data_IF_032373950837
#
_entry.id   IF_032373950837
#
_cell.length_a   1.000
_cell.length_b   1.000
_cell.length_c   1.000
_cell.angle_alpha   90.00
_cell.angle_beta   90.00
_cell.angle_gamma   90.00
#
_symmetry.space_group_name_H-M   'P 1'
#
loop_
_entity.id
_entity.type
_entity.pdbx_description
1 polymer ?
#
# COMPACT_ATOMS: atom_id res chain seq x y z
N UNK A 1 30.61 11.56 3.86
CA UNK A 1 30.04 12.77 3.75
C UNK A 1 28.33 12.69 3.25
N UNK A 2 28.00 14.09 2.87
CA UNK A 2 26.53 13.70 3.13
C UNK A 2 26.04 13.32 1.83
N UNK A 3 25.15 12.45 2.08
CA UNK A 3 24.40 11.61 0.70
C UNK A 3 23.38 12.67 0.70
N UNK A 4 23.26 13.39 -0.23
CA UNK A 4 22.24 14.21 -0.35
C UNK A 4 20.75 13.74 -1.00
N UNK A 5 19.97 14.00 -0.24
CA UNK A 5 18.82 12.96 -0.65
C UNK A 5 18.32 13.67 -2.05
N UNK A 6 18.08 12.39 -2.57
CA UNK A 6 17.65 12.43 -4.47
C UNK A 6 16.35 13.58 -4.24
N UNK A 7 15.16 13.72 -3.00
CA UNK A 7 14.40 14.73 -3.11
C UNK A 7 14.59 16.14 -3.34
N UNK A 8 15.58 16.20 -2.58
CA UNK A 8 16.23 17.63 -2.51
C UNK A 8 17.09 18.45 -4.21
N UNK A 9 16.65 17.28 -4.88
CA UNK A 9 17.35 17.39 -6.20
C UNK A 9 15.95 17.89 -7.80
N UNK A 10 15.30 17.47 -7.09
CA UNK A 10 13.61 17.37 -7.52
C UNK A 10 13.61 18.92 -8.06
N UNK A 11 12.51 19.06 -9.34
CA UNK A 11 12.13 20.38 -9.88
C UNK A 11 10.24 20.47 -9.54
N UNK A 12 10.16 19.57 -9.04
CA UNK A 12 8.49 19.63 -8.45
C UNK A 12 8.89 18.65 -7.33
N UNK A 13 8.12 18.77 -6.44
CA UNK A 13 7.89 17.64 -5.14
C UNK A 13 6.78 17.96 -4.11
N UNK A 14 5.36 17.86 -4.79
CA UNK A 14 4.43 17.91 -3.95
C UNK A 14 4.09 17.35 -2.94
N UNK A 15 4.40 18.40 -1.51
CA UNK A 15 3.64 17.83 -0.44
C UNK A 15 2.43 18.51 0.20
N UNK A 16 1.84 17.97 1.36
CA UNK A 16 1.32 18.88 2.33
C UNK A 16 1.67 19.26 3.38
N UNK A 17 1.98 20.40 3.56
CA UNK A 17 2.34 21.28 4.81
C UNK A 17 1.65 22.19 4.78
N UNK A 18 1.38 22.75 6.49
CA UNK A 18 0.56 23.43 7.14
C UNK A 18 -0.77 23.97 6.51
N UNK A 19 -1.14 22.98 6.27
CA UNK A 19 -2.85 22.51 5.85
C UNK A 19 -2.76 23.11 4.28
N UNK A 20 -1.88 22.75 3.71
CA UNK A 20 -1.70 23.01 1.93
C UNK A 20 -0.96 22.31 0.97
N UNK A 21 -1.25 21.92 -0.04
CA UNK A 21 -0.90 20.99 -0.79
C UNK A 21 0.24 22.37 -1.64
N UNK A 22 1.50 21.93 -1.82
CA UNK A 22 2.90 22.88 -2.19
C UNK A 22 3.57 21.71 -2.83
N UNK A 23 3.95 22.84 -3.78
CA UNK A 23 6.07 22.60 -4.61
C UNK A 23 6.59 23.12 -3.18
N UNK A 24 7.52 21.95 -2.69
CA UNK A 24 8.85 22.01 -1.91
C UNK A 24 9.81 22.71 -2.62
N UNK A 25 9.99 22.37 -3.86
CA UNK A 25 11.51 22.90 -4.38
C UNK A 25 11.75 23.76 -4.50
N UNK A 26 12.67 24.39 -5.11
CA UNK A 26 13.05 25.19 -4.91
C UNK A 26 12.70 26.47 -5.90
N UNK A 27 11.52 25.57 -6.57
CA UNK A 27 11.00 26.45 -8.12
C UNK A 27 9.74 27.08 -7.22
N UNK A 28 9.08 26.36 -6.19
CA UNK A 28 7.64 26.93 -5.50
C UNK A 28 6.72 27.12 -6.74
N UNK A 29 6.13 26.29 -7.70
CA UNK A 29 5.14 25.95 -8.79
C UNK A 29 4.36 26.68 -8.28
N UNK A 30 3.01 27.46 -8.94
CA UNK A 30 1.50 27.65 -8.31
C UNK A 30 0.78 25.96 -8.53
N UNK A 31 -0.05 25.80 -7.49
CA UNK A 31 -0.68 24.88 -7.71
C UNK A 31 -2.41 25.06 -7.61
N UNK A 32 -3.36 24.92 -8.00
CA UNK A 32 -4.87 25.21 -7.92
C UNK A 32 -5.43 23.68 -8.07
N UNK A 33 -5.94 23.75 -7.14
CA UNK A 33 -6.55 22.57 -6.23
C UNK A 33 -8.08 22.99 -7.02
N UNK A 34 -8.70 22.10 -7.69
CA UNK A 34 -10.51 21.66 -7.25
C UNK A 34 -11.11 21.69 -6.55
N UNK A 35 -12.76 21.47 -6.19
CA UNK A 35 -13.30 21.69 -4.99
C UNK A 35 -13.84 20.25 -4.93
N UNK A 36 -13.57 19.60 -5.58
CA UNK A 36 -13.74 18.36 -5.34
C UNK A 36 -12.35 17.27 -5.23
N UNK A 37 -11.36 17.61 -4.66
CA UNK A 37 -10.44 16.65 -4.76
C UNK A 37 -10.28 16.61 -2.93
N UNK A 38 -10.32 15.40 -2.74
CA UNK A 38 -10.23 15.19 -0.91
C UNK A 38 -8.45 14.69 -0.51
N UNK A 39 -8.20 14.94 0.72
CA UNK A 39 -7.17 14.24 1.43
C UNK A 39 -7.35 13.80 2.74
N UNK A 40 -6.77 12.74 2.71
CA UNK A 40 -6.85 11.88 3.39
C UNK A 40 -6.67 12.07 4.83
N UNK A 41 -8.10 12.18 6.14
CA UNK A 41 -7.69 12.44 7.05
C UNK A 41 -6.41 12.24 8.17
N UNK A 42 -5.80 10.87 8.34
CA UNK A 42 -4.75 10.33 8.62
C UNK A 42 -3.54 10.27 7.92
N UNK A 43 -2.88 10.53 6.73
CA UNK A 43 -1.94 11.06 6.08
C UNK A 43 -2.45 12.11 5.07
N UNK A 44 -2.36 12.69 5.24
CA UNK A 44 -3.18 14.23 3.97
C UNK A 44 -1.85 14.58 2.73
N UNK A 45 -1.03 13.81 2.82
CA UNK A 45 -0.43 13.58 1.70
C UNK A 45 -1.00 12.92 0.59
N UNK A 46 -2.04 11.88 0.70
CA UNK A 46 -3.27 11.00 0.07
C UNK A 46 -4.11 11.75 -0.77
N UNK A 47 -3.86 11.74 -1.68
CA UNK A 47 -4.92 12.70 -2.45
C UNK A 47 -5.89 11.63 -3.44
N UNK A 48 -6.85 11.72 -3.16
CA UNK A 48 -8.61 11.01 -3.87
C UNK A 48 -8.82 12.26 -5.14
N UNK A 49 -8.53 11.62 -6.48
CA UNK A 49 -9.14 12.29 -7.43
C UNK A 49 -10.41 11.35 -7.65
N UNK A 50 -11.83 11.87 -8.07
CA UNK A 50 -12.54 11.73 -8.48
C UNK A 50 -13.17 11.48 -10.34
N UNK A 51 -13.86 11.11 -10.65
CA UNK A 51 -14.12 11.53 -11.94
C UNK A 51 -15.07 12.19 -12.01
N UNK A 52 -14.84 13.40 -11.95
CA UNK A 52 -15.86 14.59 -11.43
C UNK A 52 -14.99 15.59 -12.22
N UNK A 53 -15.63 16.94 -12.75
CA UNK A 53 -14.84 17.97 -13.56
C UNK A 53 -14.27 18.49 -12.23
N UNK A 54 -14.72 19.06 -11.56
CA UNK A 54 -14.42 20.07 -10.72
C UNK A 54 -13.34 18.84 -9.40
N UNK A 55 -12.98 17.53 -9.33
CA UNK A 55 -11.79 16.58 -8.85
C UNK A 55 -10.34 16.88 -9.71
N UNK A 56 -9.90 17.78 -9.81
CA UNK A 56 -8.27 18.37 -10.75
C UNK A 56 -7.30 19.06 -9.92
N UNK A 57 -6.38 18.88 -9.68
CA UNK A 57 -4.87 20.01 -9.77
C UNK A 57 -4.54 19.94 -10.31
N UNK A 58 -4.22 20.81 -10.97
CA UNK A 58 -2.88 22.23 -12.30
C UNK A 58 -1.92 22.44 -10.96
N UNK A 59 -0.83 21.68 -11.71
CA UNK A 59 0.43 22.59 -11.02
C UNK A 59 0.86 23.23 -12.97
N UNK A 60 1.32 24.78 -12.34
CA UNK A 60 1.65 25.82 -13.13
C UNK A 60 3.19 25.79 -12.83
N UNK A 61 4.22 25.23 -13.97
CA UNK A 61 5.50 25.16 -13.76
C UNK A 61 5.92 26.76 -13.90
N UNK A 62 7.18 26.71 -12.93
CA UNK A 62 7.70 28.06 -13.55
C UNK A 62 8.81 28.14 -14.39
N UNK A 63 8.64 29.15 -14.78
CA UNK A 63 9.26 29.29 -16.25
C UNK A 63 11.02 28.56 -16.54
N UNK A 64 11.35 28.89 -15.47
CA UNK A 64 12.92 28.38 -15.36
C UNK A 64 13.44 26.80 -15.30
N UNK A 65 11.68 25.92 -15.41
CA UNK A 65 12.40 24.37 -15.24
C UNK A 65 11.86 24.26 -16.47
N UNK A 66 13.10 23.52 -17.58
CA UNK A 66 13.16 23.50 -19.07
C UNK A 66 13.79 22.00 -19.31
N UNK A 67 12.86 20.76 -19.36
CA UNK A 67 13.47 19.42 -19.50
C UNK A 67 12.16 19.25 -21.06
N UNK A 68 12.04 19.92 -21.43
CA UNK A 68 11.27 19.73 -22.94
C UNK A 68 12.38 19.84 -24.22
N UNK A 69 12.90 19.76 -23.78
CA UNK A 69 14.49 19.98 -25.07
C UNK A 69 14.27 18.42 -25.85
N UNK A 70 14.47 17.96 -27.10
CA UNK A 70 14.84 16.72 -27.49
C UNK A 70 15.96 16.23 -26.84
N UNK A 71 16.73 16.85 -26.52
CA UNK A 71 18.20 16.01 -25.63
C UNK A 71 18.38 15.82 -23.96
N UNK A 72 17.06 16.63 -23.34
CA UNK A 72 17.12 16.81 -21.92
C UNK A 72 16.81 15.79 -21.36
N UNK A 73 17.27 14.42 -20.66
CA UNK A 73 16.76 13.46 -19.60
C UNK A 73 15.50 14.19 -18.63
N UNK A 74 14.93 13.49 -18.00
CA UNK A 74 13.85 13.39 -17.09
C UNK A 74 13.32 12.00 -16.04
N UNK A 75 12.96 12.46 -15.11
CA UNK A 75 12.34 11.26 -14.68
C UNK A 75 11.28 11.82 -14.02
N UNK A 76 9.84 11.01 -13.65
CA UNK A 76 8.97 11.06 -12.12
C UNK A 76 8.81 9.74 -11.73
N UNK A 77 8.13 10.55 -10.63
CA UNK A 77 8.12 9.30 -9.48
C UNK A 77 6.96 9.70 -8.94
N UNK A 78 6.28 8.84 -8.62
CA UNK A 78 4.40 9.17 -7.63
C UNK A 78 3.95 7.60 -6.67
N UNK A 79 3.47 7.79 -5.89
CA UNK A 79 2.68 6.95 -5.65
C UNK A 79 0.98 6.66 -6.16
N UNK A 80 0.90 5.64 -6.10
CA UNK A 80 -1.24 5.52 -7.03
C UNK A 80 -1.48 4.54 -6.49
N UNK A 81 -2.41 4.27 -5.81
CA UNK A 81 -3.86 3.32 -5.76
C UNK A 81 -4.61 3.44 -6.32
N UNK A 82 -5.06 2.14 -6.98
CA UNK A 82 -5.75 1.69 -8.00
C UNK A 82 -6.94 1.24 -7.78
N UNK A 83 -8.22 1.21 -7.49
CA UNK A 83 -9.25 0.23 -6.91
C UNK A 83 -9.44 -0.79 -8.35
N UNK A 84 -10.00 -1.87 -7.86
CA UNK A 84 -10.22 -2.88 -9.00
C UNK A 84 -11.64 -2.50 -9.84
N UNK A 85 -11.56 -2.70 -10.68
CA UNK A 85 -12.15 -2.65 -12.00
C UNK A 85 -13.50 -3.36 -11.83
N UNK A 86 -14.68 -3.20 -11.72
CA UNK A 86 -15.90 -4.04 -11.33
C UNK A 86 -17.19 -3.68 -12.74
N UNK A 87 -16.72 -2.53 -13.64
CA UNK A 87 -17.78 -2.46 -14.62
C UNK A 87 -17.31 -2.67 -15.95
N UNK A 88 -18.02 -3.97 -16.70
CA UNK A 88 -16.97 -3.77 -18.19
C UNK A 88 -17.35 -2.86 -19.18
N UNK A 89 -17.55 -2.27 -18.82
CA UNK A 89 -17.39 -0.67 -19.84
C UNK A 89 -15.90 0.16 -19.33
N UNK A 90 -15.44 -0.23 -18.52
CA UNK A 90 -14.21 0.11 -17.85
C UNK A 90 -13.16 -0.89 -18.38
N UNK A 91 -13.29 -1.94 -19.08
CA UNK A 91 -12.29 -2.89 -19.07
C UNK A 91 -11.19 -2.42 -20.46
N UNK A 92 -11.88 -1.69 -21.16
CA UNK A 92 -11.06 -1.44 -22.45
C UNK A 92 -10.93 0.19 -22.74
N UNK A 93 -11.13 1.07 -21.97
CA UNK A 93 -11.29 2.30 -21.75
C UNK A 93 -10.25 2.83 -20.39
N UNK A 94 -8.79 3.01 -21.80
CA UNK A 94 -7.77 4.00 -21.63
C UNK A 94 -7.95 5.51 -20.98
N UNK A 95 -8.03 6.02 -20.29
CA UNK A 95 -8.06 7.56 -19.78
C UNK A 95 -6.83 8.07 -18.72
N UNK A 96 -6.49 9.56 -19.17
CA UNK A 96 -5.40 10.00 -18.85
C UNK A 96 -5.65 10.64 -17.41
N UNK A 97 -4.71 10.19 -16.37
CA UNK A 97 -4.54 10.45 -15.01
C UNK A 97 -3.39 11.71 -14.59
N UNK A 98 -2.34 11.53 -15.33
CA UNK A 98 -1.65 13.02 -15.35
C UNK A 98 -0.85 13.46 -16.78
N UNK A 99 -1.81 14.36 -17.15
CA UNK A 99 -1.09 15.11 -18.40
C UNK A 99 0.00 16.07 -18.69
N UNK A 100 0.85 16.27 -19.21
CA UNK A 100 1.69 16.97 -19.51
C UNK A 100 1.90 17.47 -21.03
N UNK A 101 0.69 16.74 -21.61
CA UNK A 101 0.83 17.27 -23.70
C UNK A 101 0.59 18.96 -23.72
N UNK A 102 0.85 19.20 -24.65
CA UNK A 102 0.39 20.33 -25.28
C UNK A 102 0.76 20.41 -26.71
N UNK A 103 -0.48 21.03 -27.91
CA UNK A 103 -0.23 20.20 -29.26
C UNK A 103 -0.19 18.61 -29.58
N UNK A 104 -0.33 18.10 -29.04
CA UNK A 104 -0.28 16.74 -29.00
C UNK A 104 1.39 16.21 -28.70
N UNK A 105 2.07 16.90 -28.48
CA UNK A 105 3.28 16.83 -27.81
C UNK A 105 3.65 16.75 -26.48
N UNK A 106 3.97 16.03 -25.71
CA UNK A 106 4.46 15.99 -24.43
C UNK A 106 4.69 14.53 -23.58
N UNK A 107 4.34 14.22 -22.84
CA UNK A 107 4.02 13.14 -21.43
C UNK A 107 3.09 12.78 -21.40
N UNK A 108 2.47 12.12 -20.58
CA UNK A 108 1.49 11.96 -19.93
C UNK A 108 0.95 10.38 -19.46
N UNK A 109 0.55 10.00 -17.88
CA UNK A 109 0.45 8.82 -17.71
C UNK A 109 -1.13 8.31 -17.40
N UNK A 110 -1.67 7.68 -18.40
CA UNK A 110 -2.70 7.02 -18.56
C UNK A 110 -2.75 5.42 -17.46
N UNK A 111 -3.89 5.40 -17.36
CA UNK A 111 -4.18 4.25 -16.71
C UNK A 111 -5.49 3.37 -18.01
N UNK A 112 -5.86 2.02 -17.78
CA UNK A 112 -6.52 1.07 -18.72
C UNK A 112 -6.86 -0.34 -17.83
N UNK A 113 -7.32 -1.06 -17.92
CA UNK A 113 -7.85 -2.43 -17.06
C UNK A 113 -6.59 -3.11 -17.09
N UNK A 114 -6.11 -3.23 -15.56
CA UNK A 114 -4.89 -3.65 -15.57
C UNK A 114 -3.56 -3.39 -15.93
N UNK A 115 -3.64 -2.10 -15.65
CA UNK A 115 -1.98 -1.19 -16.77
C UNK A 115 -2.08 0.31 -16.61
N UNK A 116 -1.13 0.44 -15.91
CA UNK A 116 -0.07 1.92 -15.90
C UNK A 116 0.73 1.96 -16.91
N UNK A 117 0.19 3.38 -17.55
CA UNK A 117 1.13 3.70 -19.30
C UNK A 117 1.66 4.88 -19.21
N UNK A 118 2.97 5.12 -19.50
CA UNK A 118 3.42 6.09 -19.87
C UNK A 118 3.84 6.30 -21.17
N UNK A 119 3.29 7.71 -21.73
CA UNK A 119 3.57 7.90 -23.16
C UNK A 119 3.86 9.18 -23.26
N UNK A 120 5.28 8.85 -24.17
CA UNK A 120 5.85 9.91 -24.54
C UNK A 120 6.09 10.36 -26.31
N UNK A 121 5.40 11.75 -26.50
CA UNK A 121 5.18 12.05 -28.01
C UNK A 121 5.68 13.77 -28.04
N UNK A 122 6.83 13.20 -29.42
CA UNK A 122 7.47 14.67 -30.02
C UNK A 122 6.25 15.36 -30.79
N UNK A 123 6.89 16.63 -31.22
CA UNK A 123 6.38 17.43 -32.34
C UNK A 123 5.29 16.75 -33.66
N UNK A 124 6.03 15.74 -34.29
CA UNK A 124 5.20 15.23 -35.18
C UNK A 124 4.54 13.62 -34.96
N UNK A 125 4.11 13.84 -33.68
CA UNK A 125 3.16 12.65 -33.44
C UNK A 125 3.75 11.59 -33.25
N UNK A 126 5.45 11.10 -32.87
CA UNK A 126 5.79 9.97 -33.15
C UNK A 126 5.76 9.81 -31.79
N UNK A 127 5.33 8.69 -30.89
CA UNK A 127 5.14 8.36 -29.59
C UNK A 127 5.76 6.91 -29.60
N UNK A 128 5.92 6.18 -27.80
CA UNK A 128 6.86 5.59 -27.56
C UNK A 128 6.06 5.65 -25.94
N UNK A 129 5.80 4.34 -25.39
CA UNK A 129 4.70 3.46 -24.45
C UNK A 129 5.82 2.56 -23.64
N UNK A 130 5.65 2.75 -22.54
CA UNK A 130 6.49 1.57 -21.96
C UNK A 130 5.15 1.50 -20.57
N UNK A 131 5.00 0.19 -20.18
CA UNK A 131 3.30 -0.28 -19.31
C UNK A 131 3.56 -1.01 -18.59
N UNK A 132 2.99 -1.31 -17.50
CA UNK A 132 3.43 -2.23 -16.41
C UNK A 132 2.25 -2.80 -16.22
N UNK A 133 2.07 -3.87 -16.85
CA UNK A 133 0.42 -4.75 -17.10
C UNK A 133 0.42 -5.69 -15.47
N UNK A 134 -0.88 -5.88 -14.80
CA UNK A 134 -1.25 -7.08 -13.87
C UNK A 134 -2.42 -7.74 -14.01
N UNK A 135 -2.54 -8.82 -13.48
CA UNK A 135 -3.91 -9.23 -13.58
C UNK A 135 -4.95 -8.84 -12.27
N UNK A 136 -6.02 -8.67 -12.87
CA UNK A 136 -7.23 -8.00 -12.16
C UNK A 136 -8.04 -9.63 -12.02
N UNK A 137 -7.36 -10.42 -12.30
CA UNK A 137 -8.15 -12.01 -11.44
C UNK A 137 -8.18 -12.69 -10.86
N UNK A 138 -6.97 -12.31 -10.29
CA UNK A 138 -6.17 -12.69 -8.80
C UNK A 138 -7.03 -12.22 -7.47
N UNK A 139 -7.31 -13.22 -6.85
CA UNK A 139 -7.95 -12.39 -5.79
C UNK A 139 -7.01 -12.08 -4.67
N UNK A 140 -6.05 -12.06 -4.54
CA UNK A 140 -4.74 -12.23 -3.50
C UNK A 140 -3.89 -11.04 -4.30
N UNK A 141 -4.06 -9.71 -4.60
CA UNK A 141 -3.10 -9.33 -5.61
C UNK A 141 -2.29 -8.42 -4.97
N UNK A 142 -0.67 -8.06 -4.88
CA UNK A 142 0.18 -7.18 -4.19
C UNK A 142 0.40 -5.97 -5.28
N UNK A 143 -0.90 -5.12 -5.87
CA UNK A 143 -1.04 -4.45 -6.95
C UNK A 143 -2.29 -3.75 -6.73
N UNK A 144 -3.30 -4.49 -6.73
CA UNK A 144 -4.89 -3.85 -6.68
C UNK A 144 -5.31 -3.28 -5.56
N UNK A 145 -5.69 -2.19 -5.73
CA UNK A 145 -6.45 -1.53 -4.70
C UNK A 145 -5.17 -0.96 -3.94
N UNK A 146 -3.79 -1.38 -3.90
CA UNK A 146 -2.81 -1.47 -2.91
C UNK A 146 -1.57 -0.38 -3.16
N UNK A 147 -1.60 0.33 -2.58
CA UNK A 147 0.25 1.76 -2.76
C UNK A 147 1.15 1.22 -4.07
N UNK A 148 1.22 1.58 -5.20
CA UNK A 148 2.34 1.33 -5.90
C UNK A 148 3.23 2.49 -5.96
N UNK A 149 4.50 2.25 -5.27
CA UNK A 149 5.44 3.24 -5.99
C UNK A 149 6.23 3.55 -7.82
N UNK A 150 5.61 4.22 -8.98
CA UNK A 150 5.76 4.31 -9.67
C UNK A 150 7.28 5.14 -9.79
N UNK A 151 7.65 4.96 -10.75
CA UNK A 151 8.84 5.54 -11.23
C UNK A 151 9.16 5.65 -12.57
N UNK A 152 8.90 6.90 -13.60
CA UNK A 152 9.58 6.35 -14.95
C UNK A 152 10.96 7.69 -15.15
N UNK A 153 11.60 7.09 -16.17
CA UNK A 153 13.27 7.31 -16.42
C UNK A 153 13.28 7.53 -17.40
N UNK A 154 13.69 9.14 -18.81
CA UNK A 154 13.46 9.12 -20.14
C UNK A 154 14.88 9.45 -19.99
N UNK A 155 15.79 8.37 -20.63
CA UNK A 155 16.82 9.07 -21.47
C UNK A 155 16.86 9.18 -22.98
N UNK A 156 17.23 10.44 -23.22
CA UNK A 156 16.71 10.72 -24.85
C UNK A 156 17.31 10.12 -25.78
N UNK A 157 18.81 9.67 -25.59
CA UNK A 157 19.28 9.18 -26.24
C UNK A 157 19.10 7.40 -26.28
N UNK A 158 18.42 7.14 -24.96
CA UNK A 158 18.26 5.69 -25.22
C UNK A 158 17.11 5.00 -25.02
N UNK A 159 16.58 4.97 -23.35
CA UNK A 159 14.93 4.21 -23.19
C UNK A 159 14.44 5.55 -22.37
N UNK A 160 13.42 4.81 -22.37
CA UNK A 160 11.92 5.06 -21.48
C UNK A 160 11.92 3.78 -21.11
N UNK A 161 11.99 3.70 -19.53
CA UNK A 161 11.94 3.24 -17.98
C UNK A 161 10.66 3.05 -17.12
N UNK A 162 10.57 2.20 -17.11
CA UNK A 162 8.66 2.05 -16.07
C UNK A 162 9.64 1.52 -14.88
N UNK A 163 9.71 1.53 -13.43
CA UNK A 163 10.03 1.06 -12.47
C UNK A 163 8.46 0.73 -11.41
N UNK A 164 8.53 -0.61 -10.50
CA UNK A 164 7.61 -0.64 -9.82
C UNK A 164 7.86 -0.89 -8.51
N UNK A 165 7.53 -0.42 -7.38
CA UNK A 165 8.82 -0.34 -6.29
C UNK A 165 9.86 -0.72 -6.35
N UNK A 166 10.88 -0.01 -7.47
CA UNK A 166 11.70 -0.16 -7.11
C UNK A 166 12.77 -1.19 -8.67
N UNK A 167 11.93 -1.62 -8.47
CA UNK A 167 12.04 -2.76 -10.34
C UNK A 167 11.66 -2.23 -11.54
N UNK A 168 12.81 -2.75 -12.40
CA UNK A 168 12.37 -1.94 -13.77
C UNK A 168 11.10 -3.44 -14.28
N UNK A 169 10.44 -3.15 -14.57
CA UNK A 169 9.45 -3.53 -15.43
C UNK A 169 9.26 -3.94 -16.87
N UNK A 170 9.73 -2.22 -17.38
CA UNK A 170 9.67 -2.54 -19.25
C UNK A 170 10.22 -1.06 -19.02
N UNK A 171 11.12 -1.08 -20.31
CA UNK A 171 11.81 -0.72 -21.14
C UNK A 171 11.54 -0.09 -22.72
N UNK A 172 11.86 0.84 -23.58
CA UNK A 172 11.22 1.27 -24.82
C UNK A 172 12.87 2.05 -25.04
N UNK A 173 12.79 1.84 -26.68
CA UNK A 173 13.45 2.45 -26.72
C UNK A 173 12.55 4.32 -27.27
N UNK A 174 13.71 5.74 -27.20
CA UNK A 174 13.03 6.36 -27.43
C UNK A 174 13.86 7.77 -28.29
N UNK A 175 15.38 7.23 -28.73
CA UNK A 175 16.17 7.84 -29.25
C UNK A 175 15.82 8.35 -30.71
N UNK A 176 15.10 7.80 -31.60
CA UNK A 176 14.18 7.77 -32.41
C UNK A 176 13.38 9.27 -32.04
N UNK A 177 12.78 9.67 -30.99
CA UNK A 177 11.66 10.40 -30.77
C UNK A 177 12.48 11.76 -31.48
N UNK A 178 11.55 12.62 -31.59
CA UNK A 178 12.03 14.41 -32.15
C UNK A 178 12.44 15.27 -31.18
N UNK A 179 11.69 16.30 -31.14
CA UNK A 179 11.46 17.66 -30.16
C UNK A 179 10.43 17.59 -29.58
N UNK A 180 10.34 16.93 -28.14
CA UNK A 180 9.38 17.15 -27.04
C UNK A 180 8.62 18.56 -26.59
N UNK A 181 7.63 18.72 -26.65
CA UNK A 181 7.18 19.97 -25.95
C UNK A 181 6.34 19.51 -25.30
N UNK A 182 6.83 19.89 -24.00
CA UNK A 182 5.85 19.48 -22.73
C UNK A 182 4.78 20.54 -22.57
N UNK A 183 3.78 20.27 -21.96
CA UNK A 183 3.01 21.78 -21.45
C UNK A 183 3.98 22.26 -19.98
N UNK A 184 3.52 23.91 -19.99
CA UNK A 184 3.86 24.40 -18.47
C UNK A 184 3.05 23.88 -17.08
N UNK A 185 1.62 23.24 -17.87
CA UNK A 185 0.92 22.59 -16.82
C UNK A 185 1.19 21.25 -16.74
N UNK A 186 1.04 20.92 -15.44
CA UNK A 186 0.78 19.45 -15.16
C UNK A 186 -0.83 19.43 -14.54
N UNK A 187 -1.61 18.78 -15.49
CA UNK A 187 -2.98 18.19 -15.04
C UNK A 187 -3.29 16.87 -14.02
N UNK A 188 -3.81 16.67 -12.65
CA UNK A 188 -3.98 15.56 -12.60
C UNK A 188 -5.30 15.46 -12.10
N UNK A 189 -6.09 14.38 -13.12
CA UNK A 189 -7.33 14.28 -12.90
C UNK A 189 -7.36 13.09 -13.77
N UNK A 190 -8.97 12.44 -13.76
CA UNK A 190 -9.31 11.33 -14.22
C UNK A 190 -10.62 11.92 -16.23
N UNK A 191 -9.02 12.05 -16.58
CA UNK A 191 -9.86 12.61 -18.05
C UNK A 191 -9.97 11.93 -19.41
N UNK A 192 -11.05 11.26 -19.55
CA UNK A 192 -11.68 10.35 -20.86
C UNK A 192 -12.14 8.96 -19.84
N UNK A 193 -12.16 8.91 -18.85
CA UNK A 193 -12.57 7.75 -18.04
C UNK A 193 -14.08 7.54 -18.36
N UNK A 194 -14.47 6.34 -18.18
CA UNK A 194 -15.94 6.29 -18.59
C UNK A 194 -16.61 5.17 -17.52
N UNK A 195 -16.10 5.49 -16.61
CA UNK A 195 -16.43 4.80 -15.36
C UNK A 195 -16.86 6.16 -14.42
N UNK A 196 -18.10 6.31 -14.48
CA UNK A 196 -18.32 7.69 -13.26
C UNK A 196 -18.61 7.51 -11.84
N UNK A 197 -17.72 6.25 -11.14
CA UNK A 197 -17.75 5.80 -10.32
C UNK A 197 -16.30 5.60 -10.09
N UNK A 198 -15.21 5.72 -10.67
CA UNK A 198 -13.96 5.92 -10.79
C UNK A 198 -12.99 6.56 -10.13
N UNK A 199 -12.16 6.66 -9.26
CA UNK A 199 -11.76 7.32 -8.67
C UNK A 199 -10.24 6.96 -7.97
N UNK A 200 -9.21 7.39 -8.25
CA UNK A 200 -7.38 6.82 -7.93
C UNK A 200 -7.03 7.55 -6.63
N UNK A 201 -6.49 7.05 -5.71
CA UNK A 201 -5.56 7.63 -4.88
C UNK A 201 -3.65 7.86 -5.29
N UNK A 202 -3.37 9.19 -5.00
CA UNK A 202 -2.14 9.31 -5.16
C UNK A 202 -1.51 10.29 -4.41
N UNK A 203 0.07 10.12 -4.05
CA UNK A 203 0.54 11.05 -3.06
C UNK A 203 2.29 11.22 -3.51
N UNK A 204 3.34 11.72 -3.26
CA UNK A 204 4.31 12.08 -3.27
C UNK A 204 5.02 12.27 -4.60
N UNK A 205 4.00 13.21 -5.64
CA UNK A 205 4.52 13.46 -7.18
C UNK A 205 5.40 14.17 -7.12
N UNK A 206 7.07 13.68 -7.78
CA UNK A 206 7.98 14.74 -7.87
C UNK A 206 7.94 14.59 -9.49
N UNK A 207 9.18 15.39 -9.78
CA UNK A 207 9.37 15.95 -11.28
C UNK A 207 11.22 15.92 -11.10
N UNK A 208 11.65 15.26 -11.45
CA UNK A 208 14.07 15.21 -11.93
C UNK A 208 13.78 15.59 -13.54
N UNK A 209 14.52 16.99 -13.35
CA UNK A 209 15.55 17.41 -14.84
C UNK A 209 17.03 16.26 -15.22
N UNK A 210 16.85 14.84 -14.59
CA UNK A 210 17.70 14.10 -14.43
C UNK A 210 17.33 12.46 -15.02
N UNK A 211 18.01 11.80 -15.62
CA UNK A 211 17.62 10.13 -15.38
C UNK A 211 17.90 9.56 -14.05
N UNK A 212 17.04 9.14 -13.08
CA UNK A 212 17.47 8.39 -12.22
C UNK A 212 18.08 7.34 -12.58
N UNK A 213 19.33 6.99 -11.62
CA UNK A 213 19.41 5.30 -11.67
C UNK A 213 18.94 4.60 -10.44
N UNK A 214 18.88 3.28 -10.92
CA UNK A 214 18.75 2.39 -10.10
C UNK A 214 18.67 2.49 -8.71
N UNK A 215 19.60 2.97 -7.92
CA UNK A 215 20.04 3.16 -6.73
C UNK A 215 19.69 4.50 -6.10
N UNK A 216 19.46 5.57 -7.39
CA UNK A 216 18.58 6.25 -6.53
C UNK A 216 17.05 6.14 -6.58
N UNK A 217 16.67 5.22 -7.17
CA UNK A 217 14.98 5.41 -6.98
C UNK A 217 14.64 4.35 -5.94
N UNK A 218 15.74 3.16 -5.99
CA UNK A 218 15.54 3.03 -4.58
C UNK A 218 15.14 3.35 -3.20
N UNK A 219 16.54 4.40 -3.32
CA UNK A 219 16.66 5.40 -1.99
C UNK A 219 15.20 6.20 -1.95
N UNK A 220 14.73 6.60 -2.93
CA UNK A 220 13.69 7.69 -3.48
C UNK A 220 12.25 6.87 -2.40
N UNK A 221 12.25 5.08 -3.31
CA UNK A 221 11.59 4.20 -2.67
C UNK A 221 11.38 3.59 -1.15
N UNK A 222 13.09 3.85 -0.69
CA UNK A 222 12.75 3.19 1.04
C UNK A 222 12.53 4.67 2.03
N UNK A 223 13.02 5.99 1.21
CA UNK A 223 12.54 6.85 1.88
C UNK A 223 11.19 7.50 2.11
N UNK A 224 10.34 7.11 1.00
CA UNK A 224 8.83 7.54 1.06
C UNK A 224 8.24 6.93 1.62
N UNK A 225 8.68 5.54 1.69
CA UNK A 225 7.89 4.13 2.52
C UNK A 225 7.61 4.48 4.12
N UNK A 226 7.47 5.26 4.72
CA UNK A 226 7.75 5.85 6.17
C UNK A 226 7.95 5.09 6.72
N UNK A 227 9.31 4.69 6.73
CA UNK A 227 9.81 3.51 7.46
C UNK A 227 9.45 3.75 8.92
N UNK A 228 9.25 3.06 9.55
CA UNK A 228 9.04 2.88 11.48
C UNK A 228 7.34 2.71 11.57
N UNK A 229 6.71 3.33 10.74
CA UNK A 229 5.39 3.02 10.62
C UNK A 229 4.66 1.50 9.82
N UNK A 230 4.05 0.57 10.61
CA UNK A 230 2.99 -0.12 10.05
C UNK A 230 2.26 -0.03 8.97
N UNK A 231 2.19 -0.55 7.85
CA UNK A 231 1.07 -0.66 7.54
C UNK A 231 0.33 -2.00 7.22
N UNK A 232 -0.95 -1.72 6.70
CA UNK A 232 -2.24 -2.30 6.78
C UNK A 232 -2.15 -3.10 5.17
N UNK A 233 -2.86 -3.94 4.53
CA UNK A 233 -3.08 -4.85 3.56
C UNK A 233 -2.74 -3.79 2.26
N UNK A 234 -3.52 -2.99 1.92
CA UNK A 234 -3.88 -1.53 1.15
C UNK A 234 -2.23 -0.90 1.31
N UNK A 235 -1.71 -0.74 1.98
CA UNK A 235 -0.50 0.24 2.85
C UNK A 235 -1.03 1.27 2.93
N UNK A 236 -1.42 1.93 3.66
CA UNK A 236 -2.29 2.89 4.56
C UNK A 236 -1.45 2.54 6.11
N UNK A 237 -1.35 3.57 6.98
CA UNK A 237 -0.71 3.05 8.23
C UNK A 237 -1.78 2.43 9.06
N UNK A 238 -1.25 1.11 9.70
CA UNK A 238 -1.73 0.51 10.48
C UNK A 238 -2.48 1.27 12.21
N UNK A 239 -3.40 1.11 12.08
CA UNK A 239 -4.19 1.99 13.44
C UNK A 239 -4.63 0.89 14.44
N UNK A 240 -4.68 1.60 15.52
CA UNK A 240 -5.28 1.40 16.95
C UNK A 240 -6.82 1.31 16.68
N UNK A 241 -7.30 0.44 17.23
CA UNK A 241 -8.95 0.61 17.94
C UNK A 241 -9.58 0.70 16.34
N UNK A 242 -9.00 -0.23 15.34
CA UNK A 242 -9.70 -0.37 14.17
C UNK A 242 -9.79 -1.79 14.08
N UNK A 243 -11.29 -2.42 13.40
CA UNK A 243 -10.81 -3.71 12.88
C UNK A 243 -10.03 -4.03 11.96
N UNK A 244 -9.37 -5.31 11.97
CA UNK A 244 -9.01 -5.91 10.83
C UNK A 244 -8.68 -7.52 10.13
N UNK A 245 -9.33 -7.94 9.00
CA UNK A 245 -8.99 -9.18 8.73
C UNK A 245 -7.63 -10.10 8.62
N UNK A 246 -7.03 -10.98 9.10
CA UNK A 246 -5.46 -11.35 9.16
C UNK A 246 -4.98 -12.36 7.96
N UNK A 247 -4.29 -12.17 7.50
CA UNK A 247 -3.88 -12.72 6.20
C UNK A 247 -2.46 -13.60 6.44
N UNK A 248 -2.53 -14.87 6.61
CA UNK A 248 -1.11 -15.30 6.92
C UNK A 248 -0.42 -15.81 5.12
N UNK A 249 0.53 -14.97 5.30
CA UNK A 249 1.26 -15.16 3.92
C UNK A 249 1.62 -16.30 3.53
N UNK A 250 2.15 -17.62 4.15
CA UNK A 250 2.20 -18.86 3.80
C UNK A 250 1.16 -19.79 3.84
N UNK A 251 0.04 -19.15 4.20
CA UNK A 251 -1.67 -20.16 3.59
C UNK A 251 -2.44 -18.71 3.36
N UNK A 252 -2.29 -18.21 2.23
CA UNK A 252 -3.45 -17.03 2.06
C UNK A 252 -4.47 -17.80 1.96
N UNK A 253 -4.86 -19.06 1.38
CA UNK A 253 -6.29 -19.68 1.26
C UNK A 253 -6.88 -19.65 2.05
N UNK A 254 -6.49 -19.70 3.02
CA UNK A 254 -7.31 -19.76 4.48
C UNK A 254 -7.62 -18.56 5.03
N UNK A 255 -8.43 -18.64 6.17
CA UNK A 255 -8.86 -17.94 6.87
C UNK A 255 -8.81 -18.23 8.34
N UNK A 256 -8.54 -16.76 9.19
CA UNK A 256 -8.49 -17.09 10.98
C UNK A 256 -9.80 -17.44 11.43
N UNK A 257 -10.50 -18.27 12.15
CA UNK A 257 -11.54 -18.69 12.71
C UNK A 257 -11.35 -18.96 14.27
N UNK A 258 -12.21 -19.01 15.06
CA UNK A 258 -12.44 -18.68 16.08
C UNK A 258 -12.80 -20.04 16.75
N UNK A 259 -12.77 -21.12 17.62
CA UNK A 259 -12.96 -22.84 18.20
C UNK A 259 -13.80 -22.03 19.52
N UNK A 260 -13.52 -21.63 20.31
CA UNK A 260 -14.31 -21.25 21.65
C UNK A 260 -13.24 -20.18 22.12
N UNK A 261 -13.96 -19.26 22.79
CA UNK A 261 -13.41 -18.37 23.15
C UNK A 261 -13.25 -19.29 25.15
N UNK A 262 -11.92 -18.78 25.82
CA UNK A 262 -11.70 -19.30 26.70
C UNK A 262 -10.67 -19.89 26.59
N UNK A 263 -10.13 -20.82 28.29
CA UNK A 263 -8.64 -20.89 28.01
C UNK A 263 -8.20 -22.03 27.12
N UNK A 264 -9.47 -22.89 26.91
CA UNK A 264 -9.79 -23.97 26.90
C UNK A 264 -9.82 -23.92 24.83
N UNK A 265 -10.30 -22.93 24.38
CA UNK A 265 -10.63 -22.30 23.12
C UNK A 265 -9.40 -21.94 22.38
N UNK A 266 -9.50 -22.03 21.10
CA UNK A 266 -8.18 -21.83 20.42
C UNK A 266 -8.26 -20.64 18.99
N UNK A 267 -7.85 -20.37 18.14
CA UNK A 267 -7.81 -19.87 17.20
C UNK A 267 -7.37 -21.09 15.79
N UNK A 268 -7.84 -21.09 14.84
CA UNK A 268 -6.99 -21.68 13.99
C UNK A 268 -7.52 -21.24 12.10
N UNK A 269 -6.64 -22.07 11.61
CA UNK A 269 -6.75 -21.67 9.43
C UNK A 269 -7.59 -22.68 9.18
N UNK A 270 -8.86 -21.85 8.26
CA UNK A 270 -10.51 -22.73 7.93
C UNK A 270 -10.06 -22.27 6.89
N UNK A 271 -10.39 -23.54 5.60
CA UNK A 271 -10.43 -22.74 4.64
C UNK A 271 -11.27 -24.02 3.61
N UNK A 272 -11.70 -23.71 2.32
CA UNK A 272 -10.60 -22.67 1.32
C UNK A 272 -11.53 -21.18 1.75
N UNK A 273 -10.84 -20.19 1.69
CA UNK A 273 -11.13 -19.25 1.82
C UNK A 273 -11.76 -18.63 1.03
N UNK A 274 -11.65 -19.22 -0.52
CA UNK A 274 -12.56 -19.54 -1.71
C UNK A 274 -12.26 -17.63 -2.52
N UNK A 275 -12.53 -18.46 -3.78
CA UNK A 275 -12.45 -17.15 -4.86
C UNK A 275 -14.05 -17.03 -5.50
N UNK A 276 -13.94 -15.77 -4.99
CA UNK A 276 -15.03 -15.03 -5.60
C UNK A 276 -14.98 -13.83 -6.86
N UNK A 277 -14.19 -14.63 -7.53
CA UNK A 277 -15.22 -14.04 -9.25
C UNK A 277 -15.89 -13.54 -9.36
N UNK A 278 -16.75 -12.54 -8.73
CA UNK A 278 -18.12 -11.93 -8.64
C UNK A 278 -18.38 -10.91 -10.26
N UNK A 279 -18.74 -11.00 -11.12
CA UNK A 279 -19.19 -10.40 -12.14
C UNK A 279 -20.00 -9.12 -11.60
N UNK A 280 -20.23 -9.21 -10.10
CA UNK A 280 -20.78 -7.66 -9.69
C UNK A 280 -19.78 -6.97 -9.29
N UNK A 281 -20.28 -5.43 -9.00
CA UNK A 281 -19.58 -4.31 -8.08
C UNK A 281 -18.71 -4.63 -6.76
N UNK A 282 -19.19 -5.89 -6.27
CA UNK A 282 -18.80 -6.45 -4.93
C UNK A 282 -16.87 -6.53 -5.30
N UNK A 283 -16.75 -6.33 -3.79
CA UNK A 283 -15.13 -6.88 -3.93
C UNK A 283 -15.08 -8.36 -3.28
N UNK A 284 -13.77 -9.06 -4.04
CA UNK A 284 -13.92 -10.18 -3.87
C UNK A 284 -13.97 -10.39 -2.07
N UNK A 285 -15.06 -10.64 -1.84
CA UNK A 285 -15.76 -11.19 -0.42
C UNK A 285 -14.20 -12.21 0.11
N UNK A 286 -13.61 -13.24 -0.36
CA UNK A 286 -13.16 -14.04 0.09
C UNK A 286 -11.70 -13.21 0.78
N UNK A 287 -11.19 -11.91 0.70
CA UNK A 287 -10.45 -11.13 1.62
C UNK A 287 -10.97 -10.88 3.13
N UNK A 288 -12.43 -10.96 3.07
CA UNK A 288 -13.37 -10.07 4.45
C UNK A 288 -14.17 -11.21 5.11
N UNK A 289 -13.00 -12.57 4.92
CA UNK A 289 -13.95 -13.56 5.81
C UNK A 289 -12.88 -13.93 6.83
N UNK A 290 -13.49 -14.41 8.18
CA UNK A 290 -12.66 -15.04 9.61
C UNK A 290 -12.96 -14.08 10.46
N UNK A 291 -12.32 -14.00 11.70
CA UNK A 291 -12.42 -13.18 12.84
C UNK A 291 -11.61 -11.90 12.69
N UNK A 292 -12.47 -11.32 12.90
CA UNK A 292 -11.82 -9.68 13.34
C UNK A 292 -10.68 -9.37 14.62
N UNK A 293 -9.65 -8.39 13.99
CA UNK A 293 -9.09 -8.28 15.34
C UNK A 293 -8.56 -6.99 15.46
N UNK A 294 -8.13 -6.65 16.58
CA UNK A 294 -8.15 -4.91 16.76
C UNK A 294 -7.21 -4.84 17.22
N UNK A 295 -6.03 -4.01 17.07
CA UNK A 295 -4.55 -3.31 17.72
C UNK A 295 -4.99 -2.53 19.08
N UNK A 296 -4.74 -3.29 19.98
CA UNK A 296 -4.93 -2.27 21.40
C UNK A 296 -3.66 -1.48 21.96
N UNK A 297 -3.66 -0.03 22.28
CA UNK A 297 -2.60 0.44 23.05
C UNK A 297 -2.11 -0.25 24.61
N UNK A 298 -1.12 -0.77 24.89
CA UNK A 298 -0.56 -1.21 26.12
C UNK A 298 -0.34 -0.03 26.38
N UNK A 299 0.94 0.74 26.69
CA UNK A 299 1.43 1.67 27.48
C UNK A 299 2.11 2.46 26.40
N UNK A 300 1.44 3.61 26.23
CA UNK A 300 2.04 4.25 24.67
C UNK A 300 1.87 5.67 25.50
N UNK A 301 3.16 5.97 24.47
CA UNK A 301 3.52 7.61 24.95
C UNK A 301 2.95 8.17 23.16
N UNK A 302 2.45 7.30 22.53
CA UNK A 302 1.89 7.53 21.41
C UNK A 302 0.40 8.16 21.68
N UNK A 303 0.46 9.87 21.30
CA UNK A 303 -0.84 10.35 20.66
C UNK A 303 -2.08 10.31 20.19
N UNK A 304 -1.47 9.80 18.89
CA UNK A 304 -2.15 8.93 17.54
C UNK A 304 -2.23 7.72 17.62
N UNK A 305 -3.29 7.55 16.58
CA UNK A 305 -3.64 6.12 16.39
C UNK A 305 -3.10 5.41 15.22
N UNK A 306 -1.86 5.63 15.32
CA UNK A 306 -1.16 4.79 14.20
C UNK A 306 -0.08 3.72 15.25
N UNK A 307 0.10 2.40 14.41
CA UNK A 307 1.19 1.73 15.22
C UNK A 307 2.00 1.49 14.11
N UNK A 308 3.07 2.05 15.20
CA UNK A 308 4.92 2.07 15.07
C UNK A 308 5.21 0.65 14.85
N UNK A 309 6.64 0.72 14.24
CA UNK A 309 7.91 -0.61 14.25
C UNK A 309 7.89 -0.77 15.87
N UNK A 310 7.86 -1.62 16.27
CA UNK A 310 8.37 -2.13 18.00
C UNK A 310 7.40 -1.54 18.96
N UNK A 311 6.14 -1.23 18.40
CA UNK A 311 4.77 -0.75 19.47
C UNK A 311 4.60 -2.16 20.23
N UNK A 312 4.49 -2.20 21.78
CA UNK A 312 4.19 -2.68 22.77
C UNK A 312 2.36 -2.56 22.61
N UNK A 313 1.76 -3.62 22.26
CA UNK A 313 0.35 -3.32 21.87
C UNK A 313 -0.34 -4.85 22.81
N UNK A 314 -1.47 -4.68 22.28
CA UNK A 314 -3.09 -5.96 23.00
C UNK A 314 -3.17 -6.59 21.78
N UNK A 315 -3.32 -7.49 21.40
CA UNK A 315 -4.44 -7.87 20.22
C UNK A 315 -5.51 -8.67 20.73
N UNK A 316 -6.71 -7.55 20.31
CA UNK A 316 -8.10 -8.20 20.91
C UNK A 316 -8.72 -9.09 19.34
N UNK A 317 -9.82 -9.70 19.81
CA UNK A 317 -10.68 -10.59 18.56
C UNK A 317 -11.74 -10.60 19.06
N UNK A 318 -12.59 -10.38 18.07
CA UNK A 318 -14.08 -9.67 18.05
C UNK A 318 -14.53 -11.28 17.69
N UNK A 319 -15.99 -11.48 18.83
CA UNK A 319 -16.60 -12.42 18.68
C UNK A 319 -18.20 -12.47 19.03
N UNK A 320 -19.05 -12.62 17.96
CA UNK A 320 -20.42 -12.22 18.35
C UNK A 320 -20.49 -10.65 19.13
N UNK A 321 -20.09 -9.71 18.67
CA UNK A 321 -19.66 -8.58 18.42
C UNK A 321 -19.37 -8.14 20.25
N UNK A 322 -18.34 -9.01 20.92
CA UNK A 322 -17.47 -8.59 21.70
C UNK A 322 -16.11 -9.00 21.52
N UNK A 323 -16.07 -8.01 22.65
CA UNK A 323 -13.88 -8.19 22.35
C UNK A 323 -13.65 -8.90 23.28
N UNK A 324 -12.29 -9.87 23.24
CA UNK A 324 -11.73 -10.82 24.07
C UNK A 324 -9.89 -10.59 23.73
N UNK A 325 -9.38 -10.91 24.42
CA UNK A 325 -7.95 -9.99 24.44
C UNK A 325 -7.44 -11.92 23.89
N UNK A 326 -6.27 -11.58 23.33
CA UNK A 326 -5.63 -12.67 22.52
C UNK A 326 -4.29 -13.15 23.76
N UNK A 327 -3.97 -14.26 24.42
CA UNK A 327 -3.14 -14.38 25.48
C UNK A 327 -2.63 -16.28 25.46
N UNK A 328 -1.95 -16.28 26.06
CA UNK A 328 -1.59 -17.77 26.48
C UNK A 328 -0.61 -17.69 27.84
N UNK A 329 -0.69 -19.06 28.16
CA UNK A 329 -0.28 -19.50 29.60
C UNK A 329 0.85 -19.90 29.21
N UNK A 330 1.79 -19.19 29.60
CA UNK A 330 3.65 -18.94 28.99
C UNK A 330 4.41 -20.47 29.61
N UNK A 331 3.40 -21.00 30.96
CA UNK A 331 3.68 -21.90 31.36
C UNK A 331 3.69 -23.66 30.82
N UNK A 332 2.91 -23.60 29.91
CA UNK A 332 2.67 -24.93 29.27
C UNK A 332 3.85 -25.65 28.61
N UNK A 333 3.57 -26.83 28.76
CA UNK A 333 5.26 -27.15 27.94
C UNK A 333 5.31 -27.10 26.48
N UNK A 334 6.31 -27.15 25.93
CA UNK A 334 6.30 -26.85 24.38
C UNK A 334 6.80 -25.76 23.84
N UNK A 335 7.35 -25.94 22.79
CA UNK A 335 8.24 -24.91 21.90
C UNK A 335 6.69 -23.85 21.72
N UNK A 336 5.72 -24.48 21.06
CA UNK A 336 4.56 -24.07 20.64
C UNK A 336 3.53 -23.58 21.86
N UNK A 337 3.32 -22.34 21.90
CA UNK A 337 2.25 -21.57 22.62
C UNK A 337 0.93 -21.75 22.24
N UNK A 338 -0.52 -22.35 22.55
CA UNK A 338 -1.40 -22.13 21.76
C UNK A 338 -2.12 -20.82 22.57
N UNK A 339 -2.52 -20.14 22.01
CA UNK A 339 -3.14 -18.63 21.79
C UNK A 339 -4.83 -19.16 22.37
N UNK A 340 -5.38 -18.44 23.13
CA UNK A 340 -6.66 -18.19 23.62
C UNK A 340 -7.10 -16.89 23.48
N UNK A 341 -8.25 -16.92 22.69
CA UNK A 341 -9.59 -15.65 23.35
C UNK A 341 -10.11 -15.69 24.62
N UNK A 342 -9.65 -14.54 25.50
CA UNK A 342 -10.36 -14.52 27.04
C UNK A 342 -11.22 -13.17 27.37
N UNK A 343 -11.90 -13.19 28.47
CA UNK A 343 -12.45 -12.31 28.54
C UNK A 343 -11.14 -11.63 29.50
N UNK A 344 -11.37 -9.90 28.99
CA UNK A 344 -10.30 -9.40 29.13
C UNK A 344 -10.19 -9.44 30.83
N UNK A 345 -11.02 -8.98 31.18
CA UNK A 345 -11.21 -9.31 33.23
C UNK A 345 -10.25 -10.71 33.30
N UNK A 346 -10.14 -11.78 32.78
CA UNK A 346 -9.81 -13.06 32.88
C UNK A 346 -8.27 -13.17 32.90
N UNK A 347 -7.67 -12.38 32.17
CA UNK A 347 -6.59 -12.44 31.26
C UNK A 347 -5.65 -13.05 32.66
N UNK A 348 -5.61 -11.68 33.80
CA UNK A 348 -4.78 -12.05 34.87
C UNK A 348 -3.18 -12.02 34.63
N UNK A 349 -2.26 -12.86 34.94
CA UNK A 349 -0.39 -12.82 34.45
C UNK A 349 -0.61 -13.42 33.49
N UNK A 350 -1.34 -13.88 32.59
CA UNK A 350 -1.33 -14.60 31.13
C UNK A 350 -0.56 -13.45 30.37
N UNK A 351 0.29 -13.93 29.52
CA UNK A 351 1.24 -13.41 28.80
C UNK A 351 0.07 -12.95 27.66
N UNK A 352 -0.08 -11.51 27.12
CA UNK A 352 -0.82 -11.19 26.53
C UNK A 352 -0.13 -10.09 25.75
N UNK A 353 1.05 -9.29 26.12
CA UNK A 353 1.69 -8.45 25.44
C UNK A 353 2.17 -8.87 23.84
N UNK A 354 2.18 -8.18 23.17
CA UNK A 354 2.61 -8.32 21.88
C UNK A 354 3.77 -7.51 21.44
N UNK A 355 4.62 -7.37 20.53
CA UNK A 355 5.57 -6.24 19.81
C UNK A 355 5.53 -6.58 18.53
N UNK A 356 5.06 -5.21 17.83
CA UNK A 356 4.79 -5.38 16.13
C UNK A 356 5.83 -5.06 15.84
N UNK A 357 5.76 -5.75 14.67
CA UNK A 357 7.62 -5.52 14.04
C UNK A 357 6.92 -5.41 12.27
N UNK A 358 7.63 -4.67 11.95
CA UNK A 358 7.61 -4.64 10.14
C UNK A 358 8.43 -6.60 9.60
N UNK A 359 7.89 -6.85 8.70
CA UNK A 359 8.92 -8.15 8.19
C UNK A 359 10.11 -7.91 7.95
N UNK A 360 10.89 -6.80 7.52
CA UNK A 360 11.91 -6.37 7.20
C UNK A 360 12.21 -5.73 8.22
N UNK A 361 12.65 -5.39 9.23
CA UNK A 361 13.77 -4.34 10.04
C UNK A 361 12.99 -2.47 9.43
N UNK A 362 13.00 -2.57 8.12
CA UNK A 362 13.63 -1.34 7.36
C UNK A 362 11.55 -0.84 7.53
N UNK A 363 10.85 -1.23 7.91
CA UNK A 363 9.34 -0.98 7.57
C UNK A 363 8.43 -0.49 5.93
N UNK A 364 9.73 -1.12 4.86
CA UNK A 364 9.16 -0.51 3.93
C UNK A 364 8.05 -1.72 3.23
N UNK A 365 7.82 -3.11 4.05
CA UNK A 365 6.46 -4.09 3.54
C UNK A 365 5.64 -3.57 4.12
N UNK A 366 4.19 -4.40 3.59
CA UNK A 366 2.81 -3.81 4.36
C UNK A 366 2.66 -5.26 5.24
N UNK A 367 3.69 -6.19 5.28
CA UNK A 367 4.12 -7.37 5.70
C UNK A 367 4.34 -6.99 7.59
N UNK A 368 3.65 -8.01 8.35
CA UNK A 368 4.15 -7.55 9.61
C UNK A 368 4.09 -9.02 10.19
N UNK A 369 5.14 -8.87 11.49
CA UNK A 369 5.03 -9.73 12.29
C UNK A 369 4.68 -9.79 13.85
N UNK A 370 4.20 -10.43 14.66
CA UNK A 370 3.98 -10.07 16.32
C UNK A 370 4.67 -11.24 16.72
N UNK A 371 5.41 -10.34 18.19
CA UNK A 371 6.28 -11.26 19.09
C UNK A 371 5.25 -10.89 20.49
N UNK A 372 5.10 -12.35 20.57
CA UNK A 372 4.62 -12.05 22.04
C UNK A 372 5.36 -12.70 22.99
N UNK A 373 5.49 -11.54 24.20
CA UNK A 373 6.55 -11.19 25.56
C UNK A 373 5.69 -11.64 26.67
N UNK A 374 6.20 -12.53 27.56
CA UNK A 374 5.73 -12.57 28.69
C UNK A 374 5.41 -11.27 29.80
N UNK A 375 5.27 -11.67 31.12
CA UNK A 375 5.03 -10.28 31.63
C UNK A 375 6.14 -9.52 32.11
N UNK A 376 7.63 -10.15 32.06
CA UNK A 376 8.85 -9.84 32.48
C UNK A 376 9.70 -9.11 31.27
N UNK A 377 8.92 -9.05 29.93
CA UNK A 377 9.09 -8.88 28.72
C UNK A 377 9.97 -9.65 27.69
N UNK A 378 10.24 -11.02 28.40
CA UNK A 378 11.14 -11.72 27.83
C UNK A 378 10.46 -12.41 26.33
N UNK A 379 10.90 -12.79 25.31
CA UNK A 379 10.33 -13.22 24.51
C UNK A 379 9.75 -14.85 23.86
N UNK A 380 8.34 -15.00 24.22
CA UNK A 380 7.89 -16.06 23.83
C UNK A 380 8.44 -16.66 22.54
N UNK A 381 7.94 -15.90 21.48
CA UNK A 381 8.00 -15.95 20.12
C UNK A 381 6.78 -15.57 19.28
N UNK A 382 7.17 -15.47 18.08
CA UNK A 382 6.66 -14.61 16.77
C UNK A 382 5.22 -15.78 16.52
N UNK A 383 4.17 -15.07 16.55
CA UNK A 383 2.73 -15.14 15.97
C UNK A 383 2.46 -16.08 14.89
N UNK A 384 2.08 -17.39 14.83
CA UNK A 384 1.74 -18.11 13.37
C UNK A 384 0.62 -19.57 13.90
N UNK A 385 1.26 -20.21 13.30
CA UNK A 385 0.17 -21.45 13.26
C UNK A 385 1.16 -23.01 13.20
N UNK A 386 0.47 -23.89 13.95
CA UNK A 386 1.20 -25.23 14.45
C UNK A 386 -0.10 -26.37 14.43
N UNK A 387 0.52 -27.19 13.89
CA UNK A 387 -0.51 -28.46 13.15
C UNK A 387 -0.32 -29.38 14.63
N UNK A 388 -1.86 -29.47 15.04
CA UNK A 388 -1.96 -30.37 16.28
C UNK A 388 -3.10 -31.03 15.28
N UNK A 389 -2.58 -32.57 15.34
CA UNK A 389 -3.46 -33.26 14.08
C UNK A 389 -3.67 -32.73 12.98
N UNK A 390 -5.00 -32.58 12.87
CA UNK A 390 -5.44 -32.10 11.72
C UNK A 390 -6.06 -30.80 11.79
N UNK A 391 -5.60 -29.60 13.02
CA UNK A 391 -6.12 -28.38 13.07
C UNK A 391 -4.81 -27.73 13.04
N UNK A 392 -4.51 -26.80 12.07
CA UNK A 392 -3.18 -25.63 12.77
C UNK A 392 -4.14 -24.68 13.48
N UNK A 393 -3.81 -24.68 14.66
CA UNK A 393 -3.79 -23.64 15.80
C UNK A 393 -3.05 -22.63 15.65
N UNK A 394 -3.08 -21.52 16.33
CA UNK A 394 -2.71 -19.93 16.63
C UNK A 394 -1.98 -20.16 17.73
N UNK A 395 -0.43 -20.12 17.53
CA UNK A 395 0.29 -20.35 18.49
C UNK A 395 1.48 -19.23 18.87
N UNK A 396 1.90 -18.62 19.51
CA UNK A 396 3.06 -18.17 19.59
C UNK A 396 4.07 -18.73 19.49
N UNK A 397 5.29 -19.22 19.12
CA UNK A 397 6.39 -19.82 19.14
C UNK A 397 7.99 -19.54 18.87
N UNK A 398 8.61 -20.03 19.45
CA UNK A 398 9.85 -19.66 19.05
C UNK A 398 11.02 -19.71 18.19
N UNK A 399 10.23 -20.96 17.45
CA UNK A 399 10.75 -21.55 16.37
C UNK A 399 11.07 -20.40 14.99
N UNK A 400 9.75 -19.15 15.14
CA UNK A 400 9.96 -18.34 14.33
C UNK A 400 11.48 -17.29 14.76
N UNK A 401 11.38 -17.14 15.83
CA UNK A 401 12.69 -16.22 16.32
C UNK A 401 13.75 -16.49 15.89
N UNK A 402 13.98 -18.16 14.84
CA UNK A 402 15.65 -18.17 14.53
C UNK A 402 15.43 -17.77 13.12
N UNK A 403 14.60 -17.34 12.58
CA UNK A 403 14.41 -16.43 11.20
C UNK A 403 13.80 -17.76 10.64
N UNK A 404 13.32 -18.91 10.86
CA UNK A 404 12.32 -20.23 10.18
C UNK A 404 11.10 -19.29 9.61
N UNK A 405 10.36 -18.97 8.84
CA UNK A 405 9.27 -18.66 8.48
C UNK A 405 8.11 -19.80 8.27
N UNK A 406 8.89 -21.05 8.32
CA UNK A 406 8.36 -22.22 7.71
C UNK A 406 8.60 -23.70 8.53
N UNK A 407 8.10 -24.55 8.91
CA UNK A 407 8.51 -25.95 9.27
C UNK A 407 7.99 -26.86 8.55
N UNK A 408 7.88 -28.43 8.46
CA UNK A 408 6.80 -29.15 8.52
C UNK A 408 5.56 -28.65 9.34
N UNK A 409 5.43 -29.07 10.12
CA UNK A 409 4.14 -28.27 11.16
C UNK A 409 4.33 -26.72 11.71
N UNK A 410 4.74 -25.87 11.67
CA UNK A 410 4.85 -24.76 11.46
C UNK A 410 4.25 -23.51 10.56
N UNK A 411 3.55 -23.40 10.49
CA UNK A 411 3.42 -22.55 9.32
C UNK A 411 3.65 -21.28 9.19
N UNK A 412 3.90 -19.83 8.59
CA UNK A 412 4.42 -18.66 8.11
C UNK A 412 4.20 -17.49 9.80
N UNK A 413 4.68 -16.70 10.10
CA UNK A 413 4.23 -15.90 11.02
C UNK A 413 4.48 -14.72 10.28
N UNK A 414 4.42 -14.42 8.98
CA UNK A 414 4.38 -13.20 8.42
C UNK A 414 2.80 -13.17 7.83
N UNK A 415 2.18 -11.56 8.48
CA UNK A 415 1.00 -11.40 8.12
C UNK A 415 0.68 -10.29 7.22
N UNK A 416 -0.54 -10.22 6.98
CA UNK A 416 -1.46 -8.82 6.44
C UNK A 416 -2.29 -8.13 7.53
N UNK A 417 -2.64 -6.79 7.55
CA UNK A 417 -3.70 -6.48 8.27
C UNK A 417 -4.56 -5.94 7.00
N UNK A 418 -6.25 -6.62 6.74
CA UNK A 418 -6.70 -6.16 5.86
C UNK A 418 -8.56 -5.17 6.74
N UNK A 419 -8.10 -3.94 6.32
CA UNK A 419 -9.27 -3.19 7.09
C UNK A 419 -10.29 -3.44 6.62
N UNK A 420 -11.46 -3.63 7.88
CA UNK A 420 -12.89 -4.04 7.04
C UNK A 420 -13.87 -2.82 6.74
N UNK A 421 -13.69 -1.71 6.83
CA UNK A 421 -14.59 -0.93 6.25
C UNK A 421 -13.60 0.82 5.80
N UNK A 422 -13.30 0.09 4.78
CA UNK A 422 -12.37 0.36 3.51
C UNK A 422 -13.02 0.96 2.35
N UNK A 423 -14.77 0.69 2.53
CA UNK A 423 -15.63 0.74 1.52
C UNK A 423 -15.31 -0.13 0.27
N UNK A 424 -14.23 -1.25 0.44
CA UNK A 424 -14.21 -2.24 -0.51
C UNK A 424 -14.39 -3.28 0.14
N UNK A 425 -15.33 -4.62 -0.74
CA UNK A 425 -15.45 -5.69 -0.44
C UNK A 425 -16.53 -5.66 -0.04
N UNK A 426 -17.45 -5.97 0.97
CA UNK A 426 -19.01 -6.35 1.40
C UNK A 426 -19.73 -5.32 -0.02
N UNK A 427 -19.11 -4.19 0.14
CA UNK A 427 -20.56 -3.30 -0.46
C UNK A 427 -19.63 -2.45 -1.62
N UNK A 428 -20.86 -2.59 -2.36
CA UNK A 428 -20.37 -1.62 -4.39
C UNK A 428 -19.48 -0.61 -3.97
N UNK A 429 -18.48 -0.34 -4.51
CA UNK A 429 -18.17 0.92 -4.82
C UNK A 429 -19.27 1.72 -5.81
N UNK A 430 -19.96 2.23 -5.04
CA UNK A 430 -21.32 3.00 -5.93
C UNK A 430 -20.70 4.53 -6.05
N UNK A 431 -19.68 5.41 -5.03
CA UNK A 431 -20.24 6.49 -5.07
C UNK A 431 -18.64 7.10 -4.41
N UNK A 432 -18.04 7.95 -4.94
CA UNK A 432 -17.14 8.43 -4.51
C UNK A 432 -17.25 9.38 -3.02
N UNK A 433 -16.28 8.71 -1.88
CA UNK A 433 -16.42 9.41 -0.44
C UNK A 433 -15.53 10.34 -0.31
#
# INVERSE_FOLDING_TARGET
>A
GSHMNIINTSILNLRYESNHLIDLSRYASKINIGSKVNFDPIDKNQIQLFNLESSKIEVILKNAIVYNSMYENFSTSFWIRIPKYFNSISLNNEYTIINCMENNSGWKVSLNYGEIIWTLQDTQEIKQRVVFKYSQMINISDYINRWIFVTITNNRLNNSKIYINGRLIDQKPISNLGNIHASNNIMFKLDGCRDTHRYIWIKYFNLFDKELNEKEIKDLYDNQSNSGILKDFWGDYLQYDKPYYMLNLYDPNKYVDVNNVGIRGYMYLKGPRGSVMTTNIYLNSSLYRGAKFIIKKYASGNKDNIVRNNDRVYINVVVKNKEYRLATNASQAGVEKILSALEIPDVGNLSQVVVMKSKNDQGITNKCKMNLQDNNGNDIGFIGFHQFNNIAKLVASNWYNRQIERSSRTLGCSWEFIPVDDGWGERPLLVPR
#
